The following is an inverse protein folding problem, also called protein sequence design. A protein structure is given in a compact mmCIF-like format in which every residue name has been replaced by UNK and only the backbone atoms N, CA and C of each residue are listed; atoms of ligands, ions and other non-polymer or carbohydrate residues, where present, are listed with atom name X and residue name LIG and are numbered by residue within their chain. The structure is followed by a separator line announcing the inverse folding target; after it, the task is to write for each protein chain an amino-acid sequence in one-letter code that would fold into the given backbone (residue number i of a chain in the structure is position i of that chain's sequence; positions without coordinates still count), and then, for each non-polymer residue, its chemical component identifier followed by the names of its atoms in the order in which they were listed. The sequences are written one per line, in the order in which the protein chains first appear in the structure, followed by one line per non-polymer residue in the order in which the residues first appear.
data_IF_686908175371
#
_entry.id   IF_686908175371
#
_cell.length_a   1.000
_cell.length_b   1.000
_cell.length_c   1.000
_cell.angle_alpha   90.00
_cell.angle_beta   90.00
_cell.angle_gamma   90.00
#
_symmetry.space_group_name_H-M   'P 1'
#
loop_
_entity.id
_entity.type
_entity.pdbx_description
1 polymer ?
#
# COMPACT_ATOMS: atom_id res chain seq x y z
N UNK A 1 31.88 -43.61 26.56
CA UNK A 1 31.43 -44.98 26.15
C UNK A 1 30.21 -45.10 25.74
N UNK A 2 29.71 -45.66 24.35
CA UNK A 2 28.89 -45.69 23.64
C UNK A 2 29.01 -46.19 22.35
N UNK A 3 29.45 -47.24 22.13
CA UNK A 3 30.03 -47.73 20.93
C UNK A 3 28.67 -48.58 19.64
N UNK A 4 28.22 -48.07 18.73
CA UNK A 4 27.30 -48.46 17.87
C UNK A 4 28.54 -49.19 16.49
N UNK A 5 28.61 -50.01 16.77
CA UNK A 5 28.85 -51.29 15.60
C UNK A 5 28.03 -51.07 14.26
N UNK A 6 28.89 -51.25 12.89
CA UNK A 6 29.04 -51.35 12.21
C UNK A 6 28.03 -52.54 11.54
N UNK A 7 26.79 -52.74 10.77
CA UNK A 7 26.01 -54.10 10.59
C UNK A 7 26.53 -54.08 8.60
N UNK A 8 27.37 -55.19 8.78
CA UNK A 8 27.96 -55.89 7.66
C UNK A 8 26.86 -56.93 6.67
N UNK A 9 25.91 -56.66 6.31
CA UNK A 9 25.41 -57.85 5.96
C UNK A 9 25.53 -58.58 4.61
N UNK A 10 25.96 -59.36 4.86
CA UNK A 10 26.38 -60.64 4.07
C UNK A 10 25.52 -61.24 3.18
N UNK A 11 25.65 -61.26 2.04
CA UNK A 11 24.55 -61.69 0.96
C UNK A 11 25.32 -62.69 0.12
N UNK A 12 25.43 -63.78 0.18
CA UNK A 12 26.10 -65.36 -0.31
C UNK A 12 25.73 -65.42 -1.68
N UNK A 13 26.83 -65.76 -2.14
CA UNK A 13 27.09 -66.73 -3.88
C UNK A 13 26.08 -67.64 -3.69
N UNK A 14 25.03 -67.79 -4.37
CA UNK A 14 24.84 -69.33 -5.00
C UNK A 14 24.57 -69.30 -6.40
N UNK A 15 25.51 -70.27 -6.59
CA UNK A 15 25.82 -70.46 -8.37
C UNK A 15 24.77 -71.74 -8.77
N UNK A 16 24.77 -71.20 -10.32
CA UNK A 16 24.00 -72.07 -11.13
C UNK A 16 22.92 -72.50 -11.90
N UNK A 17 22.06 -72.41 -12.78
CA UNK A 17 23.14 -72.73 -14.50
C UNK A 17 22.74 -72.00 -15.35
N UNK A 18 23.71 -72.44 -16.31
CA UNK A 18 23.73 -72.17 -17.60
C UNK A 18 22.31 -72.76 -18.37
N UNK A 19 21.39 -71.71 -18.79
CA UNK A 19 20.58 -72.01 -20.05
C UNK A 19 20.91 -71.33 -21.60
N UNK A 20 21.62 -72.28 -22.23
CA UNK A 20 21.55 -71.45 -23.56
C UNK A 20 19.79 -71.31 -24.57
N UNK A 21 20.22 -70.32 -25.40
CA UNK A 21 19.15 -70.32 -26.27
C UNK A 21 18.08 -69.35 -26.24
N UNK A 22 18.10 -68.48 -26.48
CA UNK A 22 17.54 -67.00 -27.24
C UNK A 22 17.22 -65.78 -26.99
N UNK A 23 18.72 -65.82 -27.80
CA UNK A 23 19.69 -64.46 -27.76
C UNK A 23 19.41 -62.98 -28.45
N UNK A 24 18.28 -63.31 -29.65
CA UNK A 24 18.05 -61.94 -30.91
C UNK A 24 17.01 -61.26 -30.21
N UNK A 25 15.40 -61.52 -29.59
CA UNK A 25 13.96 -60.82 -28.91
C UNK A 25 14.12 -60.46 -27.92
N UNK A 26 14.51 -61.13 -27.35
CA UNK A 26 15.43 -60.25 -25.79
C UNK A 26 15.92 -58.57 -25.84
N UNK A 27 16.69 -58.80 -26.07
CA UNK A 27 17.98 -57.23 -26.31
C UNK A 27 17.21 -56.08 -27.54
N UNK A 28 15.82 -56.51 -28.20
CA UNK A 28 15.17 -55.63 -28.58
C UNK A 28 14.17 -54.86 -27.15
N UNK A 29 13.22 -55.75 -27.01
CA UNK A 29 12.20 -55.15 -26.14
C UNK A 29 13.14 -54.43 -24.68
N UNK A 30 14.02 -54.92 -24.66
CA UNK A 30 14.97 -53.72 -23.27
C UNK A 30 15.54 -52.87 -23.62
N UNK A 31 15.69 -52.71 -24.98
CA UNK A 31 15.86 -50.77 -25.29
C UNK A 31 14.80 -50.12 -25.57
N UNK A 32 13.64 -51.36 -26.27
CA UNK A 32 12.46 -50.19 -26.27
C UNK A 32 11.56 -49.88 -24.99
N UNK A 33 12.06 -50.56 -23.83
CA UNK A 33 11.54 -50.47 -22.39
C UNK A 33 12.36 -48.76 -22.02
N UNK A 34 13.87 -49.49 -22.15
CA UNK A 34 15.16 -48.26 -21.83
C UNK A 34 14.55 -47.01 -22.67
N UNK A 35 14.03 -46.76 -23.97
CA UNK A 35 13.63 -45.66 -24.87
C UNK A 35 12.38 -45.12 -24.29
N UNK A 36 11.63 -45.54 -23.81
CA UNK A 36 10.13 -45.42 -23.62
C UNK A 36 10.32 -44.50 -21.87
N UNK A 37 11.41 -45.44 -20.85
CA UNK A 37 11.84 -44.81 -19.62
C UNK A 37 12.28 -43.39 -19.59
N UNK A 38 13.19 -43.80 -20.82
CA UNK A 38 13.66 -42.16 -21.29
C UNK A 38 13.11 -41.02 -21.36
N UNK A 39 12.05 -41.25 -21.90
CA UNK A 39 10.95 -40.27 -22.55
C UNK A 39 9.79 -40.21 -21.58
N UNK A 40 9.86 -40.78 -20.60
CA UNK A 40 9.18 -40.43 -19.49
C UNK A 40 9.88 -39.41 -18.30
N UNK A 41 11.22 -40.53 -18.41
CA UNK A 41 12.38 -39.17 -17.56
C UNK A 41 12.41 -38.01 -18.04
N UNK A 42 12.79 -37.30 -19.32
CA UNK A 42 12.83 -36.24 -19.67
C UNK A 42 11.29 -35.55 -19.75
N UNK A 43 10.22 -36.15 -19.52
CA UNK A 43 8.79 -35.47 -19.45
C UNK A 43 8.61 -34.93 -18.05
N UNK A 44 9.08 -35.96 -16.73
CA UNK A 44 9.22 -35.98 -15.61
C UNK A 44 9.94 -34.45 -15.30
N UNK A 45 11.55 -34.91 -15.98
CA UNK A 45 12.26 -33.63 -15.58
C UNK A 45 11.93 -32.21 -16.28
N UNK A 46 11.27 -32.33 -17.23
CA UNK A 46 10.66 -30.69 -17.90
C UNK A 46 9.30 -30.58 -17.00
N UNK A 47 8.96 -31.08 -15.94
CA UNK A 47 7.44 -31.17 -15.43
C UNK A 47 8.44 -30.03 -14.07
N UNK A 48 8.96 -30.76 -13.53
CA UNK A 48 9.82 -30.83 -12.60
C UNK A 48 11.06 -29.30 -12.62
N UNK A 49 11.40 -28.68 -14.07
CA UNK A 49 12.16 -27.83 -14.61
C UNK A 49 10.78 -26.46 -14.30
N UNK A 50 9.61 -27.03 -15.42
CA UNK A 50 8.54 -26.21 -15.67
C UNK A 50 8.43 -25.54 -13.53
N UNK A 51 7.79 -26.43 -12.97
CA UNK A 51 7.47 -26.03 -11.32
C UNK A 51 8.66 -25.15 -11.09
N UNK A 52 9.63 -25.49 -11.21
CA UNK A 52 10.73 -25.08 -10.41
C UNK A 52 10.88 -23.72 -10.86
N UNK A 53 11.08 -23.52 -12.34
CA UNK A 53 11.08 -22.24 -12.62
C UNK A 53 10.31 -21.11 -12.59
N UNK A 54 8.92 -21.58 -12.61
CA UNK A 54 7.00 -21.32 -11.88
C UNK A 54 7.60 -20.50 -9.98
N UNK A 55 7.87 -21.23 -9.63
CA UNK A 55 8.30 -20.72 -8.27
C UNK A 55 9.32 -20.14 -7.70
N UNK A 56 10.33 -20.16 -8.65
CA UNK A 56 11.60 -19.13 -8.68
C UNK A 56 10.57 -17.95 -9.37
N UNK A 57 9.82 -17.90 -10.39
CA UNK A 57 9.68 -16.40 -10.43
C UNK A 57 8.44 -15.68 -9.79
N UNK A 58 7.40 -16.51 -8.92
CA UNK A 58 6.81 -16.21 -8.11
C UNK A 58 8.03 -16.02 -6.75
N UNK A 59 8.85 -16.52 -6.08
CA UNK A 59 9.71 -16.02 -5.37
C UNK A 59 10.21 -14.61 -5.36
N UNK A 60 10.69 -14.44 -6.69
CA UNK A 60 11.46 -13.35 -7.20
C UNK A 60 10.16 -11.84 -7.19
N UNK A 61 9.46 -12.20 -7.25
CA UNK A 61 7.92 -11.36 -7.62
C UNK A 61 7.97 -11.25 -6.27
N UNK A 62 7.72 -11.87 -4.96
CA UNK A 62 7.34 -11.68 -3.77
C UNK A 62 8.76 -10.96 -3.15
N UNK A 63 9.52 -11.05 -3.14
CA UNK A 63 10.89 -10.44 -2.82
C UNK A 63 11.22 -9.20 -3.25
N UNK A 64 10.24 -9.19 -4.51
CA UNK A 64 10.23 -7.19 -5.18
C UNK A 64 9.77 -6.86 -4.62
N UNK A 65 8.58 -7.01 -4.32
CA UNK A 65 7.47 -6.43 -3.43
C UNK A 65 7.76 -5.94 -2.00
N UNK A 66 8.26 -7.39 -1.57
CA UNK A 66 8.54 -7.22 -0.11
C UNK A 66 10.03 -5.69 -0.17
N UNK A 67 10.93 -5.94 -0.64
CA UNK A 67 11.99 -4.98 -0.87
C UNK A 67 11.06 -3.68 -1.20
N UNK A 68 9.84 -3.69 -2.07
CA UNK A 68 9.44 -2.40 -1.81
C UNK A 68 8.89 -1.60 -1.02
N UNK A 69 8.03 -2.86 -0.39
CA UNK A 69 7.68 -2.41 1.02
C UNK A 69 8.06 -2.01 2.14
N UNK A 70 9.52 -2.49 2.20
CA UNK A 70 10.48 -2.45 3.28
C UNK A 70 10.95 -0.65 2.85
N UNK A 71 11.37 -0.57 2.05
CA UNK A 71 11.66 0.86 1.36
C UNK A 71 10.87 1.68 1.48
N UNK A 72 9.44 1.23 1.85
CA UNK A 72 8.31 2.91 1.66
C UNK A 72 8.66 2.82 3.38
N UNK A 73 9.20 4.04 3.82
CA UNK A 73 9.17 4.07 4.70
C UNK A 73 8.65 5.41 5.16
N UNK A 74 7.32 5.92 5.76
CA UNK A 74 6.71 6.91 5.61
C UNK A 74 7.43 7.77 7.01
N UNK A 75 7.15 9.16 6.94
CA UNK A 75 7.78 10.03 7.67
C UNK A 75 5.98 9.93 8.46
N UNK A 76 5.37 10.18 8.41
CA UNK A 76 3.98 10.54 8.95
C UNK A 76 2.89 9.25 9.50
N UNK A 77 3.13 8.86 10.70
CA UNK A 77 2.39 7.86 10.91
C UNK A 77 1.08 7.61 10.31
N UNK A 78 -0.28 8.65 10.16
CA UNK A 78 -1.48 8.52 9.73
C UNK A 78 -1.38 8.49 8.30
N UNK A 79 -0.15 8.71 7.40
CA UNK A 79 -0.46 8.42 5.87
C UNK A 79 0.09 6.50 6.22
N UNK A 80 0.87 6.03 6.85
CA UNK A 80 1.34 5.00 6.92
C UNK A 80 -0.04 3.88 7.07
N UNK A 81 -0.77 4.32 8.16
CA UNK A 81 -1.81 3.48 8.49
C UNK A 81 -2.93 3.69 7.00
N UNK A 82 -3.06 4.94 6.88
CA UNK A 82 -3.64 5.32 5.66
C UNK A 82 -3.38 3.92 4.13
N UNK A 83 -2.28 4.07 3.93
CA UNK A 83 -1.50 3.23 3.45
C UNK A 83 -1.50 1.84 3.06
N UNK A 84 -1.57 1.30 4.70
CA UNK A 84 -1.90 -0.05 4.94
C UNK A 84 -2.99 -0.84 4.70
N UNK A 85 -4.16 0.59 5.00
CA UNK A 85 -5.87 0.01 4.97
C UNK A 85 -6.25 0.12 3.16
N UNK A 86 -5.62 1.00 3.05
CA UNK A 86 -6.25 1.43 1.28
C UNK A 86 -5.07 -0.79 0.47
N UNK A 87 -4.20 -0.67 0.93
CA UNK A 87 -3.38 -1.89 0.47
C UNK A 87 -4.32 -3.07 0.72
N UNK A 88 -4.72 -3.05 1.85
CA UNK A 88 -6.15 -4.50 2.39
C UNK A 88 -6.84 -4.43 1.34
N UNK A 89 -7.52 -3.10 1.25
CA UNK A 89 -8.54 -3.08 0.04
C UNK A 89 -8.38 -3.41 -0.93
N UNK A 90 -7.20 -2.80 -1.46
CA UNK A 90 -6.69 -3.92 -3.11
C UNK A 90 -6.86 -5.34 -3.04
N UNK A 91 -5.94 -5.95 -2.26
CA UNK A 91 -5.64 -7.23 -1.69
C UNK A 91 -7.33 -7.81 -1.96
N UNK A 92 -8.23 -7.06 -1.05
CA UNK A 92 -9.59 -7.63 -0.98
C UNK A 92 -10.26 -7.38 -2.73
N UNK A 93 -10.14 -6.21 -3.10
CA UNK A 93 -10.74 -6.00 -4.82
C UNK A 93 -10.08 -7.01 -5.26
N UNK A 94 -9.03 -7.48 -5.42
CA UNK A 94 -8.31 -7.95 -6.37
C UNK A 94 -8.61 -9.44 -6.03
N UNK A 95 -8.83 -10.23 -4.51
CA UNK A 95 -9.52 -11.54 -4.37
C UNK A 95 -11.08 -11.63 -4.94
N UNK A 96 -11.96 -10.19 -5.15
CA UNK A 96 -13.21 -10.09 -5.36
C UNK A 96 -13.06 -10.31 -7.57
N UNK A 97 -12.32 -9.53 -7.91
CA UNK A 97 -11.78 -9.62 -9.29
C UNK A 97 -11.88 -11.16 -9.92
N UNK A 98 -10.80 -11.67 -8.98
CA UNK A 98 -11.02 -13.26 -9.14
C UNK A 98 -12.22 -14.44 -8.96
N UNK A 99 -13.19 -13.60 -8.19
CA UNK A 99 -14.33 -14.11 -7.85
C UNK A 99 -15.71 -14.27 -8.57
N UNK A 100 -15.50 -12.93 -9.57
CA UNK A 100 -16.60 -12.68 -10.49
C UNK A 100 -16.40 -13.61 -11.54
N UNK A 101 -17.56 -13.97 -12.26
CA UNK A 101 -17.38 -14.63 -13.40
C UNK A 101 -17.52 -13.91 -14.75
N UNK A 102 -16.47 -14.01 -15.70
CA UNK A 102 -16.38 -13.14 -16.53
C UNK A 102 -17.60 -12.86 -17.46
N UNK A 103 -18.87 -13.08 -17.43
CA UNK A 103 -19.97 -13.07 -17.93
C UNK A 103 -20.47 -11.36 -17.28
N UNK A 104 -20.11 -10.99 -16.16
CA UNK A 104 -21.02 -10.53 -15.68
C UNK A 104 -19.74 -8.62 -15.31
N UNK A 105 -20.06 -8.35 -17.05
CA UNK A 105 -19.06 -7.57 -17.34
C UNK A 105 -19.61 -5.89 -16.81
N UNK A 106 -20.44 -5.57 -16.29
CA UNK A 106 -20.64 -4.35 -15.24
C UNK A 106 -20.02 -4.47 -14.04
N UNK A 107 -19.94 -5.45 -13.16
CA UNK A 107 -19.01 -5.66 -11.92
C UNK A 107 -17.63 -5.42 -12.20
N UNK A 108 -17.19 -6.22 -13.07
CA UNK A 108 -15.87 -6.14 -13.39
C UNK A 108 -15.30 -4.84 -13.60
N UNK A 109 -16.20 -4.24 -14.32
CA UNK A 109 -16.09 -2.46 -14.44
C UNK A 109 -15.68 -1.76 -13.12
N UNK A 110 -16.77 -1.81 -12.64
CA UNK A 110 -16.86 -1.24 -11.15
C UNK A 110 -15.44 -1.62 -10.45
N UNK A 111 -15.12 -3.17 -10.03
CA UNK A 111 -14.01 -3.26 -9.08
C UNK A 111 -13.05 -2.77 -9.56
N UNK A 112 -12.84 -2.65 -11.03
CA UNK A 112 -11.56 -2.17 -11.63
C UNK A 112 -11.41 -1.06 -11.20
N UNK A 113 -12.67 -0.13 -11.34
CA UNK A 113 -12.66 1.68 -10.77
C UNK A 113 -12.62 1.63 -9.66
N UNK A 114 -13.05 1.18 -8.98
CA UNK A 114 -12.60 1.20 -7.20
C UNK A 114 -11.09 0.77 -7.17
N UNK A 115 -10.57 -0.48 -7.99
CA UNK A 115 -9.10 -0.64 -8.02
C UNK A 115 -8.33 0.67 -8.21
N UNK A 116 -8.74 1.41 -9.33
CA UNK A 116 -7.84 2.15 -9.98
C UNK A 116 -7.92 4.01 -8.87
N UNK A 117 -9.00 3.81 -8.32
CA UNK A 117 -9.51 4.87 -6.92
C UNK A 117 -8.20 4.70 -5.86
N UNK A 118 -8.50 3.42 -5.53
CA UNK A 118 -7.39 3.23 -4.05
C UNK A 118 -5.88 3.30 -4.44
N UNK A 119 -5.61 2.80 -5.93
CA UNK A 119 -4.51 2.69 -6.04
C UNK A 119 -3.89 4.41 -6.94
N UNK A 120 -4.80 5.47 -6.59
CA UNK A 120 -4.96 6.25 -7.03
C UNK A 120 -4.53 7.59 -5.40
N UNK A 121 -5.08 7.05 -4.54
CA UNK A 121 -5.46 7.20 -3.16
C UNK A 121 -3.91 7.07 -2.49
N UNK A 122 -3.56 5.80 -3.21
CA UNK A 122 -2.22 5.16 -2.17
C UNK A 122 -0.84 6.38 -3.27
N UNK A 123 -1.21 6.72 -3.84
CA UNK A 123 -0.22 7.22 -5.25
C UNK A 123 0.07 8.52 -4.43
N UNK A 124 -1.36 9.32 -3.86
CA UNK A 124 -1.26 10.98 -3.39
C UNK A 124 -1.24 10.67 -1.73
N UNK A 125 -1.23 9.79 -1.18
CA UNK A 125 -0.60 9.40 0.16
C UNK A 125 0.82 9.41 0.11
N UNK A 126 1.41 9.03 -1.04
CA UNK A 126 3.34 8.96 -0.87
C UNK A 126 3.85 10.25 -1.24
N UNK A 127 3.10 10.63 -2.57
CA UNK A 127 3.42 12.33 -2.41
C UNK A 127 2.89 13.12 -1.65
N UNK A 128 2.04 13.10 -0.63
CA UNK A 128 1.82 13.84 0.90
C UNK A 128 3.16 13.36 1.56
N UNK A 129 3.50 12.05 2.20
CA UNK A 129 4.48 11.92 2.86
C UNK A 129 6.11 12.12 2.27
N UNK A 130 6.13 12.30 1.06
CA UNK A 130 7.77 12.41 0.58
C UNK A 130 7.79 14.33 0.47
N UNK A 131 6.87 14.54 0.21
CA UNK A 131 7.11 16.38 0.06
C UNK A 131 6.96 17.02 1.63
N UNK A 132 7.74 18.03 1.71
CA UNK A 132 7.70 18.83 2.12
C UNK A 132 6.90 19.80 2.47
N UNK A 133 5.89 19.94 1.71
CA UNK A 133 4.53 20.83 1.86
C UNK A 133 3.05 20.04 1.85
N UNK A 134 3.44 18.60 2.18
CA UNK A 134 2.42 17.61 2.20
C UNK A 134 1.31 17.52 1.46
N UNK A 135 0.35 17.63 2.18
CA UNK A 135 -0.49 17.77 1.60
C UNK A 135 -1.27 19.14 0.57
N UNK A 136 -0.69 20.15 1.18
CA UNK A 136 -0.46 21.17 0.14
C UNK A 136 0.02 21.14 -1.86
N UNK A 137 0.89 19.81 -1.31
CA UNK A 137 2.05 19.32 -2.69
C UNK A 137 0.44 18.67 -3.79
N UNK A 138 -0.21 17.78 -2.78
CA UNK A 138 -1.20 16.93 -3.51
C UNK A 138 -2.17 17.66 -3.95
N UNK A 139 -2.39 18.92 -3.16
CA UNK A 139 -3.52 19.48 -4.42
C UNK A 139 -2.96 20.44 -5.78
N UNK A 140 -2.20 20.85 -5.35
CA UNK A 140 -1.53 21.48 -6.92
C UNK A 140 -1.13 20.03 -7.75
N UNK A 141 -0.91 19.22 -7.20
CA UNK A 141 -0.81 17.84 -7.99
C UNK A 141 -2.02 17.82 -9.16
N UNK A 142 -3.46 17.47 -7.84
CA UNK A 142 -4.65 16.96 -8.28
C UNK A 142 -5.35 18.34 -9.38
N UNK A 143 -4.78 19.66 -9.47
CA UNK A 143 -5.22 20.92 -9.60
C UNK A 143 -4.99 20.91 -11.56
N UNK A 144 -3.87 20.19 -11.63
CA UNK A 144 -3.12 20.35 -13.50
C UNK A 144 -3.51 18.69 -13.92
N UNK A 145 -4.46 19.19 -14.87
CA UNK A 145 -5.24 17.94 -15.63
C UNK A 145 -4.32 17.10 -17.17
N UNK A 146 -3.17 17.22 -16.86
CA UNK A 146 -2.13 16.79 -17.83
C UNK A 146 -1.68 15.16 -17.74
N UNK A 147 -2.37 14.71 -18.10
CA UNK A 147 -2.33 13.08 -18.32
C UNK A 147 -0.74 12.29 -19.14
N UNK A 148 0.07 12.20 -18.28
CA UNK A 148 0.67 11.59 -19.26
C UNK A 148 2.24 10.82 -18.21
N UNK A 149 2.00 9.73 -17.59
CA UNK A 149 2.70 8.98 -17.00
C UNK A 149 4.40 9.11 -16.59
N UNK A 150 5.02 9.85 -18.11
CA UNK A 150 6.45 10.08 -18.22
C UNK A 150 6.84 11.39 -17.33
N UNK A 151 5.98 11.87 -17.37
CA UNK A 151 6.14 13.73 -16.54
C UNK A 151 5.53 13.64 -15.45
N UNK A 152 5.30 12.49 -14.81
CA UNK A 152 4.84 12.34 -13.37
C UNK A 152 6.01 13.20 -12.19
N UNK A 153 7.46 12.60 -12.07
CA UNK A 153 8.36 12.83 -11.13
C UNK A 153 8.07 14.73 -11.29
N UNK A 154 8.54 15.09 -12.61
CA UNK A 154 8.62 17.00 -12.93
C UNK A 154 7.56 17.36 -12.79
N UNK A 155 6.09 17.02 -12.38
CA UNK A 155 5.25 17.37 -11.85
C UNK A 155 4.50 17.28 -10.79
N UNK A 156 5.13 16.45 -10.15
CA UNK A 156 5.14 16.11 -8.33
C UNK A 156 6.19 17.73 -8.10
N UNK A 157 7.20 17.58 -8.54
CA UNK A 157 8.63 19.06 -8.26
C UNK A 157 7.75 20.26 -8.69
N UNK A 158 7.10 20.12 -9.67
CA UNK A 158 6.91 21.57 -9.82
C UNK A 158 4.98 22.08 -8.93
N UNK A 159 4.39 20.87 -8.43
CA UNK A 159 3.30 20.78 -7.57
C UNK A 159 3.68 21.23 -6.35
N UNK A 160 4.88 20.60 -5.93
CA UNK A 160 5.94 21.00 -4.39
C UNK A 160 6.36 22.43 -4.84
N UNK A 161 7.44 23.14 -5.54
CA UNK A 161 7.52 24.13 -5.52
C UNK A 161 6.47 25.25 -5.63
N UNK A 162 5.22 24.99 -6.02
CA UNK A 162 3.96 25.78 -6.11
C UNK A 162 3.04 25.88 -4.63
N UNK A 163 3.46 24.99 -3.90
CA UNK A 163 2.68 24.86 -2.40
C UNK A 163 3.63 25.53 -1.57
N UNK A 164 4.81 25.23 -1.96
CA UNK A 164 6.20 26.15 -1.04
C UNK A 164 5.87 27.19 -1.35
N UNK A 165 5.43 27.84 -2.49
CA UNK A 165 5.41 29.69 -2.55
C UNK A 165 3.85 30.03 -1.88
N UNK A 166 3.12 29.41 -2.32
CA UNK A 166 2.09 29.43 -1.39
C UNK A 166 2.05 29.54 0.45
N UNK A 167 2.97 28.83 1.19
CA UNK A 167 3.27 28.87 2.18
C UNK A 167 3.86 29.64 2.50
N UNK A 168 4.99 30.25 1.72
CA UNK A 168 5.94 31.37 1.97
C UNK A 168 5.23 32.83 1.95
N UNK A 169 4.15 32.78 1.64
CA UNK A 169 3.54 34.32 0.96
C UNK A 169 2.51 34.42 2.04
N UNK A 170 1.99 32.98 2.81
CA UNK A 170 0.96 33.14 3.80
C UNK A 170 1.64 33.21 5.02
N UNK A 171 2.72 33.18 5.28
CA UNK A 171 3.60 33.05 6.21
C UNK A 171 4.55 35.01 6.29
N UNK A 172 4.43 35.77 5.18
CA UNK A 172 4.64 36.77 5.31
C UNK A 172 3.27 37.94 4.96
N UNK A 173 2.39 37.71 5.12
CA UNK A 173 1.11 38.63 4.81
C UNK A 173 0.17 38.35 6.42
N UNK A 174 0.89 37.81 7.78
CA UNK A 174 0.56 38.43 8.88
C UNK A 174 0.61 39.25 9.56
N UNK A 175 0.05 40.20 9.54
CA UNK A 175 0.30 41.56 10.56
C UNK A 175 0.82 40.67 12.13
N UNK A 176 1.44 40.89 12.47
CA UNK A 176 1.59 40.76 14.22
C UNK A 176 0.21 40.79 14.76
N UNK A 177 -0.43 39.80 15.67
CA UNK A 177 -1.30 40.09 16.29
C UNK A 177 -0.61 41.49 17.21
N UNK A 178 -2.03 42.41 17.15
CA UNK A 178 -1.86 43.53 17.95
C UNK A 178 -1.70 43.31 19.45
N UNK A 179 -0.64 43.49 19.89
CA UNK A 179 -0.28 44.07 21.30
C UNK A 179 -1.07 44.95 21.62
N UNK A 180 -2.08 44.65 21.83
CA UNK A 180 -2.89 45.34 23.00
C UNK A 180 -2.54 45.42 24.36
N UNK A 181 -1.76 46.73 24.57
CA UNK A 181 -1.37 47.09 25.50
C UNK A 181 -2.05 48.29 25.77
N UNK A 182 -3.17 48.58 26.79
CA UNK A 182 -3.99 49.71 27.09
C UNK A 182 -2.97 50.44 26.92
N UNK A 183 -2.95 51.42 26.47
CA UNK A 183 -2.31 52.82 26.61
C UNK A 183 -3.27 53.69 28.13
N UNK A 184 -2.50 53.68 29.17
CA UNK A 184 -2.66 54.04 30.50
C UNK A 184 -2.59 55.83 29.92
N UNK A 185 -4.02 56.74 30.39
CA UNK A 185 -3.20 57.90 29.76
C UNK A 185 -3.02 58.60 31.56
N UNK A 186 -2.13 59.76 31.00
CA UNK A 186 -1.54 60.61 32.23
C UNK A 186 -2.32 60.92 33.30
N UNK A 187 -2.13 60.92 34.51
CA UNK A 187 -2.80 61.31 35.84
C UNK A 187 -3.03 62.20 36.06
N UNK A 188 -4.22 62.80 35.57
CA UNK A 188 -4.43 64.11 36.42
C UNK A 188 -5.27 64.13 37.64
N UNK A 189 -4.91 64.73 38.63
CA UNK A 189 -5.30 64.99 40.04
C UNK A 189 -6.37 65.77 40.17
N UNK A 190 -7.52 65.39 40.38
CA UNK A 190 -8.33 66.25 41.27
C UNK A 190 -9.70 65.07 42.42
N UNK A 191 -9.63 65.90 43.72
CA UNK A 191 -10.63 65.54 44.59
C UNK A 191 -12.04 64.87 44.22
N UNK A 192 -12.54 64.31 45.43
CA UNK A 192 -13.17 64.03 45.72
C UNK A 192 -14.83 63.30 45.31
N UNK A 193 -15.65 63.09 46.50
CA UNK A 193 -16.54 61.94 46.06
C UNK A 193 -17.95 62.14 45.91
N UNK A 194 -18.72 60.85 45.63
CA UNK A 194 -20.49 61.03 46.09
C UNK A 194 -21.29 60.66 45.56
N UNK A 195 -22.08 59.88 45.47
CA UNK A 195 -23.41 59.88 44.53
C UNK A 195 -24.15 59.18 43.83
N UNK A 196 -24.67 57.77 43.81
CA UNK A 196 -25.24 56.97 42.80
C UNK A 196 -26.64 57.92 42.44
N UNK A 197 -27.34 57.25 40.96
CA UNK A 197 -28.50 57.13 40.86
C UNK A 197 -28.47 56.64 39.68
N UNK A 198 -29.08 55.30 39.26
CA UNK A 198 -29.84 54.27 38.35
C UNK A 198 -30.76 54.95 37.42
N UNK A 199 -30.85 54.13 35.98
CA UNK A 199 -31.87 54.41 35.32
C UNK A 199 -31.52 54.91 33.88
N UNK A 200 -31.80 54.84 32.84
CA UNK A 200 -32.64 53.65 32.12
C UNK A 200 -32.23 52.80 30.56
N UNK A 201 -32.97 51.78 30.28
CA UNK A 201 -33.29 51.18 28.98
C UNK A 201 -32.50 51.43 27.92
N UNK A 202 -32.10 50.63 27.10
CA UNK A 202 -33.47 49.33 26.20
C UNK A 202 -32.14 48.66 24.85
N UNK A 203 -32.56 47.16 24.50
CA UNK A 203 -31.93 46.34 23.71
C UNK A 203 -31.57 46.55 22.52
N UNK A 204 -30.76 45.84 22.08
CA UNK A 204 -31.05 44.54 20.90
C UNK A 204 -29.82 43.22 20.74
N UNK A 205 -30.71 42.89 20.98
CA UNK A 205 -30.72 41.13 20.35
C UNK A 205 -29.68 40.50 20.19
N UNK A 206 -28.83 39.48 21.13
CA UNK A 206 -28.73 38.24 20.60
C UNK A 206 -28.73 36.83 21.23
N UNK A 207 -29.82 35.91 21.39
CA UNK A 207 -29.55 34.87 22.21
C UNK A 207 -30.57 33.82 20.98
N UNK A 208 -30.00 32.45 20.88
CA UNK A 208 -29.80 30.81 20.14
C UNK A 208 -29.74 31.22 18.68
N UNK A 209 -29.15 30.08 17.92
CA UNK A 209 -29.25 28.80 18.36
C UNK A 209 -28.09 28.71 18.61
N UNK A 210 -27.70 27.37 19.48
CA UNK A 210 -27.19 25.89 19.18
C UNK A 210 -27.95 25.04 18.22
N UNK A 211 -27.29 24.49 17.52
CA UNK A 211 -27.88 23.41 16.89
C UNK A 211 -26.73 22.24 17.30
N UNK A 212 -27.34 21.49 17.76
CA UNK A 212 -26.90 19.77 17.91
C UNK A 212 -27.65 18.92 16.60
N UNK A 213 -27.11 18.27 16.04
CA UNK A 213 -27.31 17.31 14.96
C UNK A 213 -27.35 15.67 15.37
N UNK A 214 -28.28 14.88 16.30
CA UNK A 214 -28.35 13.99 16.31
C UNK A 214 -28.11 12.86 15.03
N UNK A 215 -27.22 11.93 15.07
CA UNK A 215 -27.08 10.55 14.12
C UNK A 215 -28.27 9.91 14.70
N UNK A 216 -29.07 9.21 13.65
CA UNK A 216 -29.68 8.21 13.34
C UNK A 216 -28.96 7.40 12.15
N UNK A 217 -28.66 5.95 13.14
CA UNK A 217 -29.12 4.82 11.53
C UNK A 217 -30.25 4.62 11.87
N UNK A 218 -30.53 4.11 10.22
CA UNK A 218 -32.30 3.01 10.08
C UNK A 218 -30.98 1.67 9.53
N UNK A 219 -31.86 0.93 9.94
CA UNK A 219 -31.80 -0.78 9.40
C UNK A 219 -32.91 -0.46 7.87
#
# INVERSE_FOLDING_TARGET
MAEHTEESLLLQDDSLPDKSSDGANRSSSDRDLHDTFSLFKLYMDGKMDSLESKLVREQDAMSKKIKEEVSIKFKHEGNRIQFKFNEEIVNDLNKLYKSIPSTEAQSIRVVLDLLDKVKGRNKLIRIADSSPAGWSTVREYESNDIASDSEDEKKIRQAESRAMRTMKDKTKGRPAPYSNKPRLPPAETYANPTYNQQFQRQPFRNSAARCFLRITNRQ
#
